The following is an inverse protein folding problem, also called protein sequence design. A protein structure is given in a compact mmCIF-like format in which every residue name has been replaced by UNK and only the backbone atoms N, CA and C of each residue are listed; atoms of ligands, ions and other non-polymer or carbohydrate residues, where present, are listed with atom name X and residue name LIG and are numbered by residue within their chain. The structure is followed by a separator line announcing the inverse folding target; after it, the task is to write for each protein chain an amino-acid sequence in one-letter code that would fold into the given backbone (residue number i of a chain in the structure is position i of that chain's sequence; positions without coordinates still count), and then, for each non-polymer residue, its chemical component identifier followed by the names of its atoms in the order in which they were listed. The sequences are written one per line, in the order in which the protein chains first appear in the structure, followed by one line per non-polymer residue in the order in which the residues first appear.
data_IF_686432203305
#
_entry.id   IF_686432203305
#
_cell.length_a   1.000
_cell.length_b   1.000
_cell.length_c   1.000
_cell.angle_alpha   90.00
_cell.angle_beta   90.00
_cell.angle_gamma   90.00
#
_symmetry.space_group_name_H-M   'P 1'
#
loop_
_entity.id
_entity.type
_entity.pdbx_description
1 polymer ?
#
# COMPACT_ATOMS: atom_id res chain seq x y z
N UNK A 1 51.56 60.72 -13.46
CA UNK A 1 51.96 60.79 -12.25
C UNK A 1 50.38 60.34 -11.31
N UNK A 2 50.77 58.86 -10.13
CA UNK A 2 50.17 58.45 -9.65
C UNK A 2 49.66 57.08 -9.77
N UNK A 3 50.29 56.07 -9.00
CA UNK A 3 50.12 54.51 -8.63
C UNK A 3 49.22 54.47 -7.22
N UNK A 4 48.96 53.34 -6.89
CA UNK A 4 48.47 52.30 -6.20
C UNK A 4 47.44 51.35 -6.14
N UNK A 5 48.37 50.38 -6.55
CA UNK A 5 48.32 49.24 -4.96
C UNK A 5 47.05 48.51 -4.26
N UNK A 6 47.25 47.41 -4.55
CA UNK A 6 46.77 45.95 -3.52
C UNK A 6 44.90 46.21 -3.70
N UNK A 7 44.98 44.61 -3.91
CA UNK A 7 45.42 43.70 -3.41
C UNK A 7 44.59 42.15 -3.93
N UNK A 8 45.08 41.28 -4.57
CA UNK A 8 44.72 40.39 -5.03
C UNK A 8 44.32 39.17 -3.79
N UNK A 9 43.55 38.90 -2.89
CA UNK A 9 43.33 37.91 -2.25
C UNK A 9 43.26 36.91 -2.82
N UNK A 10 44.21 35.84 -3.32
CA UNK A 10 43.86 34.23 -3.83
C UNK A 10 44.18 33.81 -2.15
N UNK A 11 42.73 33.04 -2.10
CA UNK A 11 42.21 31.75 -1.31
C UNK A 11 43.11 30.71 -1.44
N UNK A 12 44.29 30.57 -0.76
CA UNK A 12 44.72 29.35 -0.98
C UNK A 12 43.94 28.20 0.39
N UNK A 13 43.48 27.31 -0.20
CA UNK A 13 42.62 26.29 1.00
C UNK A 13 43.98 25.68 1.07
N UNK A 14 44.84 25.75 2.41
CA UNK A 14 45.56 24.44 2.56
C UNK A 14 44.78 23.73 3.55
N UNK A 15 45.00 22.60 2.82
CA UNK A 15 44.61 20.65 3.24
C UNK A 15 45.32 20.74 4.76
N UNK A 16 45.14 20.74 5.64
CA UNK A 16 45.18 20.18 6.76
C UNK A 16 45.35 18.78 6.84
N UNK A 17 46.03 17.73 7.08
CA UNK A 17 46.04 16.33 7.00
C UNK A 17 44.64 15.68 7.73
N UNK A 18 44.42 14.88 7.14
CA UNK A 18 43.28 13.85 7.26
C UNK A 18 44.17 12.75 8.30
N UNK A 19 45.41 12.87 8.50
CA UNK A 19 45.94 11.50 9.18
C UNK A 19 46.19 11.58 10.60
N UNK A 20 45.44 12.80 11.14
CA UNK A 20 45.45 13.41 12.06
C UNK A 20 44.32 12.79 13.44
N UNK A 21 42.94 13.00 12.47
CA UNK A 21 41.70 12.79 12.89
C UNK A 21 41.73 11.45 13.35
N UNK A 22 42.33 10.39 12.20
CA UNK A 22 41.68 8.95 12.97
C UNK A 22 42.18 8.23 13.63
N UNK A 23 43.74 8.62 14.69
CA UNK A 23 44.25 7.72 15.64
C UNK A 23 43.70 8.04 16.80
N UNK A 24 42.76 9.42 16.88
CA UNK A 24 42.14 9.23 18.45
C UNK A 24 41.13 8.61 18.87
N UNK A 25 40.01 8.02 17.85
CA UNK A 25 38.79 7.73 17.44
C UNK A 25 38.77 5.65 17.79
N UNK A 26 40.41 5.46 18.17
CA UNK A 26 40.40 4.24 17.99
C UNK A 26 40.73 3.82 19.33
N UNK A 27 40.64 4.39 20.55
CA UNK A 27 41.25 4.13 21.85
C UNK A 27 39.92 4.06 23.20
N UNK A 28 38.87 4.09 22.36
CA UNK A 28 37.78 4.04 24.03
C UNK A 28 37.08 3.38 23.29
N UNK A 29 37.51 2.40 23.23
CA UNK A 29 36.78 1.15 23.40
C UNK A 29 36.81 -0.01 24.65
N UNK A 30 36.20 0.42 25.64
CA UNK A 30 35.93 -0.86 26.32
C UNK A 30 34.58 0.12 27.36
N UNK A 31 33.61 -0.26 26.71
CA UNK A 31 32.16 -0.12 27.31
C UNK A 31 32.03 -1.22 28.79
N UNK A 32 31.62 -0.21 29.59
CA UNK A 32 31.33 -1.08 30.54
C UNK A 32 29.61 -2.05 30.61
N UNK A 33 29.54 -2.94 30.99
CA UNK A 33 28.16 -3.68 30.80
C UNK A 33 27.54 -3.93 32.42
N UNK A 34 27.93 -2.84 33.46
CA UNK A 34 27.12 -2.80 34.48
C UNK A 34 25.64 -2.25 34.30
N UNK A 35 24.60 -2.62 35.23
CA UNK A 35 23.68 -2.52 34.75
C UNK A 35 23.03 -1.12 35.42
N UNK A 36 22.93 -0.34 34.55
CA UNK A 36 22.53 1.26 34.43
C UNK A 36 23.62 2.34 34.04
N UNK A 37 24.32 1.85 32.65
CA UNK A 37 24.85 2.45 32.04
C UNK A 37 24.68 2.86 30.72
N UNK A 38 23.55 3.17 30.82
CA UNK A 38 22.74 3.75 29.49
C UNK A 38 22.46 4.96 29.37
N UNK A 39 23.42 6.10 30.45
CA UNK A 39 23.07 7.27 30.33
C UNK A 39 23.47 8.05 28.85
N UNK A 40 22.73 8.62 28.02
CA UNK A 40 22.55 9.88 27.33
C UNK A 40 24.55 10.10 27.13
N UNK A 41 24.83 9.63 25.79
CA UNK A 41 26.48 10.44 25.95
C UNK A 41 26.58 11.46 26.08
N UNK A 42 27.53 12.71 26.84
CA UNK A 42 27.47 13.76 26.87
C UNK A 42 27.15 14.90 25.09
N UNK A 43 27.86 14.05 23.83
CA UNK A 43 27.26 14.43 22.74
C UNK A 43 25.78 14.68 22.00
N UNK A 44 25.38 12.98 22.47
CA UNK A 44 23.70 13.31 22.13
C UNK A 44 23.32 14.59 23.05
N UNK A 45 23.52 14.60 24.82
CA UNK A 45 22.80 15.56 25.52
C UNK A 45 23.09 16.98 24.77
N UNK A 46 24.26 17.35 24.39
CA UNK A 46 24.42 18.74 23.37
C UNK A 46 23.91 19.18 22.64
N UNK A 47 23.61 17.64 21.11
CA UNK A 47 22.65 17.58 20.43
C UNK A 47 21.28 18.28 20.58
N UNK A 48 20.53 17.85 21.58
CA UNK A 48 19.80 17.76 21.70
C UNK A 48 19.50 19.49 23.18
N UNK A 49 20.78 19.64 23.56
CA UNK A 49 20.68 21.52 24.38
C UNK A 49 20.53 21.74 22.97
N UNK A 50 20.80 22.42 22.28
CA UNK A 50 21.11 22.78 20.70
C UNK A 50 20.15 23.17 20.00
N UNK A 51 18.87 23.69 21.02
CA UNK A 51 17.41 24.24 20.07
C UNK A 51 18.11 25.13 19.57
N UNK A 52 17.73 24.99 17.72
CA UNK A 52 17.96 25.65 16.43
C UNK A 52 17.83 26.76 16.66
N UNK A 53 18.81 27.33 16.99
CA UNK A 53 18.60 29.29 16.95
C UNK A 53 17.54 29.86 15.82
N UNK A 54 17.86 28.89 14.67
CA UNK A 54 16.95 29.17 13.42
C UNK A 54 16.14 28.35 12.91
N UNK A 55 14.73 28.17 14.11
CA UNK A 55 13.57 28.40 13.60
C UNK A 55 12.88 29.10 12.42
N UNK A 56 12.86 29.00 11.57
CA UNK A 56 11.83 29.83 10.65
C UNK A 56 10.72 30.56 11.25
N UNK A 57 11.41 31.64 11.61
CA UNK A 57 10.28 33.05 12.32
C UNK A 57 9.96 33.92 11.21
N UNK A 58 9.38 33.53 10.43
CA UNK A 58 8.77 34.10 9.23
C UNK A 58 6.92 33.45 9.50
N UNK A 59 5.84 34.72 9.92
CA UNK A 59 4.94 34.24 9.50
C UNK A 59 4.48 33.18 8.77
N UNK A 60 5.01 33.24 7.66
CA UNK A 60 4.29 32.81 6.17
C UNK A 60 4.87 31.19 6.74
N UNK A 61 5.22 30.27 7.57
CA UNK A 61 5.77 28.99 7.70
C UNK A 61 4.34 28.18 7.97
N UNK A 62 3.27 29.01 8.60
CA UNK A 62 2.21 28.25 8.97
C UNK A 62 0.91 28.93 7.82
N UNK A 63 1.10 29.40 7.10
CA UNK A 63 0.66 30.00 5.80
C UNK A 63 0.48 30.04 4.45
N UNK A 64 0.80 28.69 4.00
CA UNK A 64 0.36 27.59 3.18
C UNK A 64 -0.91 27.97 2.12
N UNK A 65 -1.14 28.65 1.28
CA UNK A 65 -2.26 28.93 0.72
C UNK A 65 -3.52 30.27 1.10
N UNK A 66 -3.35 31.08 1.76
CA UNK A 66 -4.00 32.16 1.99
C UNK A 66 -3.64 33.22 1.30
N UNK A 67 -4.11 34.14 0.28
CA UNK A 67 -3.53 35.60 -0.22
C UNK A 67 -3.11 36.38 0.96
N UNK A 68 -2.02 37.22 0.54
CA UNK A 68 -2.11 38.48 1.20
C UNK A 68 -2.78 39.13 0.87
N UNK A 69 -3.46 39.54 -0.21
CA UNK A 69 -4.44 40.63 -1.00
C UNK A 69 -5.27 40.12 -1.88
N UNK A 70 -6.17 40.59 -2.08
CA UNK A 70 -7.15 40.33 -3.29
C UNK A 70 -6.33 39.97 -4.40
N UNK A 71 -5.87 40.86 -4.86
CA UNK A 71 -4.83 40.86 -5.89
C UNK A 71 -3.90 39.52 -6.22
N UNK A 72 -3.24 39.31 -5.00
CA UNK A 72 -2.59 37.78 -4.93
C UNK A 72 -3.73 36.60 -4.67
N UNK A 73 -4.86 36.71 -5.01
CA UNK A 73 -5.52 35.59 -4.49
C UNK A 73 -6.06 34.76 -5.91
N UNK A 74 -6.07 33.38 -5.56
CA UNK A 74 -5.59 32.40 -6.66
C UNK A 74 -7.00 32.38 -7.65
N UNK A 75 -7.53 33.20 -8.72
CA UNK A 75 -8.79 33.46 -9.45
C UNK A 75 -9.07 32.06 -9.40
N UNK A 76 -10.58 32.61 -9.74
CA UNK A 76 -11.99 31.79 -9.61
C UNK A 76 -11.87 30.82 -10.44
N UNK A 77 -11.14 30.72 -11.30
CA UNK A 77 -10.80 29.45 -12.48
C UNK A 77 -9.57 28.36 -11.88
N UNK A 78 -8.80 28.66 -11.36
CA UNK A 78 -7.79 28.25 -10.56
C UNK A 78 -8.50 27.33 -9.26
N UNK A 79 -9.09 27.97 -8.39
CA UNK A 79 -9.94 27.51 -7.67
C UNK A 79 -10.65 26.36 -7.82
N UNK A 80 -11.86 26.69 -8.89
CA UNK A 80 -12.76 25.86 -9.56
C UNK A 80 -11.84 24.53 -10.04
N UNK A 81 -10.78 24.76 -10.95
CA UNK A 81 -9.68 23.48 -11.15
C UNK A 81 -9.36 22.75 -9.59
N UNK A 82 -9.09 23.10 -8.80
CA UNK A 82 -8.67 22.85 -7.59
C UNK A 82 -9.74 22.01 -6.70
N UNK A 83 -11.05 22.70 -6.31
CA UNK A 83 -12.51 22.53 -6.10
C UNK A 83 -13.04 21.06 -7.21
N UNK A 84 -12.79 20.22 -8.33
CA UNK A 84 -13.34 19.68 -9.15
C UNK A 84 -14.60 20.08 -9.60
N UNK A 85 -14.67 21.27 -10.10
CA UNK A 85 -16.06 22.65 -10.27
C UNK A 85 -15.91 22.53 -11.66
N UNK A 86 -15.42 21.71 -12.57
CA UNK A 86 -14.61 21.92 -14.00
C UNK A 86 -15.34 20.48 -14.76
N UNK A 87 -16.33 20.73 -15.90
CA UNK A 87 -17.25 19.83 -16.32
C UNK A 87 -16.26 18.28 -16.31
N UNK A 88 -15.22 18.89 -17.09
CA UNK A 88 -13.92 17.45 -17.72
C UNK A 88 -13.63 17.20 -16.54
N UNK A 89 -13.49 17.34 -15.37
CA UNK A 89 -13.27 16.95 -14.34
C UNK A 89 -14.39 15.70 -13.22
N UNK A 90 -15.66 15.85 -14.38
CA UNK A 90 -16.73 14.86 -13.67
C UNK A 90 -16.62 13.68 -13.50
N UNK A 91 -16.42 12.86 -12.17
CA UNK A 91 -16.22 11.48 -11.82
C UNK A 91 -14.66 11.00 -11.61
N UNK A 92 -13.46 12.17 -11.66
CA UNK A 92 -12.37 12.26 -10.98
C UNK A 92 -12.29 10.92 -10.43
N UNK A 93 -13.01 11.42 -8.95
CA UNK A 93 -12.77 11.16 -7.64
C UNK A 93 -13.21 9.25 -7.55
N UNK A 94 -14.62 9.54 -8.46
CA UNK A 94 -14.80 8.07 -8.78
C UNK A 94 -13.82 6.68 -9.70
N UNK A 95 -13.34 7.71 -10.45
CA UNK A 95 -11.99 7.20 -11.05
C UNK A 95 -10.92 6.74 -9.69
N UNK A 96 -10.49 7.54 -9.59
CA UNK A 96 -9.73 7.99 -8.99
C UNK A 96 -9.77 6.46 -7.22
N UNK A 97 -10.75 6.65 -6.89
CA UNK A 97 -11.32 5.60 -5.71
C UNK A 97 -11.19 4.27 -6.64
N UNK A 98 -11.90 3.81 -7.66
CA UNK A 98 -11.60 2.63 -8.29
C UNK A 98 -10.15 2.27 -8.60
N UNK A 99 -9.26 3.13 -9.12
CA UNK A 99 -8.09 2.90 -9.07
C UNK A 99 -7.39 2.47 -7.66
N UNK A 100 -7.73 3.10 -6.95
CA UNK A 100 -7.22 2.79 -5.68
C UNK A 100 -8.05 1.65 -5.18
N UNK A 101 -8.73 1.25 -5.36
CA UNK A 101 -9.17 -0.52 -5.13
C UNK A 101 -8.21 -1.18 -5.66
N UNK A 102 -7.96 -0.95 -6.95
CA UNK A 102 -7.41 -2.02 -7.63
C UNK A 102 -6.11 -1.87 -7.22
N UNK A 103 -5.16 -0.82 -7.01
CA UNK A 103 -3.79 -0.50 -6.53
C UNK A 103 -3.82 -1.33 -5.55
N UNK A 104 -4.51 -0.83 -4.29
CA UNK A 104 -4.69 -1.56 -2.72
C UNK A 104 -4.81 -2.93 -2.85
N UNK A 105 -5.77 -3.55 -3.56
CA UNK A 105 -5.95 -4.67 -3.82
C UNK A 105 -4.96 -5.51 -4.28
N UNK A 106 -4.24 -5.10 -5.55
CA UNK A 106 -2.52 -5.70 -6.11
C UNK A 106 -1.94 -5.75 -5.31
N UNK A 107 -1.49 -4.57 -4.54
CA UNK A 107 -0.51 -4.75 -3.67
C UNK A 107 -0.61 -6.13 -2.53
N UNK A 108 -1.98 -5.58 -1.64
CA UNK A 108 -1.88 -7.05 -0.78
C UNK A 108 -2.09 -8.41 -1.22
N UNK A 109 -2.44 -8.59 -2.58
CA UNK A 109 -2.12 -9.81 -3.12
C UNK A 109 -1.02 -10.19 -3.58
N UNK A 110 0.15 -9.25 -3.76
CA UNK A 110 1.53 -9.63 -3.98
C UNK A 110 2.08 -9.79 -2.67
N UNK A 111 1.90 -9.49 -1.51
CA UNK A 111 2.63 -9.53 -0.23
C UNK A 111 2.32 -10.60 0.18
N UNK A 112 0.71 -11.19 -0.09
CA UNK A 112 0.46 -13.06 0.11
C UNK A 112 0.62 -13.79 -0.90
N UNK A 113 1.32 -13.15 -1.71
CA UNK A 113 2.57 -14.10 -2.85
C UNK A 113 0.97 -14.90 -3.66
N UNK A 114 -0.34 -14.62 -3.89
CA UNK A 114 -1.37 -14.62 -4.43
C UNK A 114 -1.01 -15.68 -6.02
N UNK A 115 -1.69 -16.79 -6.07
CA UNK A 115 -1.52 -17.14 -7.92
C UNK A 115 -2.28 -15.86 -8.42
N UNK A 116 -1.62 -15.80 -9.89
CA UNK A 116 -2.47 -15.15 -11.01
C UNK A 116 -3.95 -14.88 -10.97
N UNK A 117 -4.34 -16.26 -10.44
CA UNK A 117 -6.23 -16.68 -10.96
C UNK A 117 -6.69 -16.13 -9.89
N UNK A 118 -6.12 -16.01 -8.52
CA UNK A 118 -6.73 -15.84 -7.51
C UNK A 118 -6.59 -13.89 -7.37
N UNK A 119 -5.44 -13.42 -7.79
CA UNK A 119 -5.61 -12.48 -7.66
C UNK A 119 -5.93 -11.28 -9.02
N UNK A 120 -6.52 -12.07 -10.36
CA UNK A 120 -7.69 -11.86 -11.28
C UNK A 120 -9.02 -11.76 -10.81
N UNK A 121 -9.02 -13.08 -10.09
CA UNK A 121 -10.93 -12.51 -9.04
C UNK A 121 -10.75 -11.70 -8.23
N UNK A 122 -9.65 -11.69 -7.43
CA UNK A 122 -9.83 -10.21 -6.30
C UNK A 122 -10.05 -8.78 -6.57
N UNK A 123 -9.52 -8.96 -8.01
CA UNK A 123 -9.18 -7.38 -8.55
C UNK A 123 -10.83 -7.23 -9.09
N UNK A 124 -11.11 -8.75 -9.77
CA UNK A 124 -12.43 -8.27 -10.06
C UNK A 124 -13.91 -8.04 -9.44
N UNK A 125 -13.67 -8.66 -8.43
CA UNK A 125 -14.59 -8.79 -6.81
C UNK A 125 -14.70 -7.35 -6.70
N UNK A 126 -13.50 -6.42 -6.01
CA UNK A 126 -12.97 -5.17 -5.60
C UNK A 126 -13.50 -3.65 -6.98
N UNK A 127 -13.15 -4.50 -8.27
CA UNK A 127 -13.55 -3.54 -8.65
C UNK A 127 -14.96 -3.15 -8.84
N UNK A 128 -15.61 -4.14 -8.78
CA UNK A 128 -17.43 -3.80 -8.74
C UNK A 128 -18.09 -3.65 -7.27
N UNK A 129 -17.68 -4.23 -6.70
CA UNK A 129 -18.02 -4.36 -5.21
C UNK A 129 -18.13 -2.63 -4.30
N UNK A 130 -19.53 -2.35 -3.86
CA UNK A 130 -20.10 -1.30 -3.33
C UNK A 130 -19.50 -1.07 -1.52
N UNK A 131 -18.40 -0.01 -1.48
CA UNK A 131 -17.22 -0.27 -0.51
C UNK A 131 -18.84 0.18 0.55
N UNK A 132 -19.61 0.61 0.19
CA UNK A 132 -20.57 1.47 1.25
C UNK A 132 -21.30 0.81 2.11
N UNK A 133 -21.51 -0.64 1.68
CA UNK A 133 -22.45 -1.84 2.21
C UNK A 133 -21.46 -2.29 3.07
N UNK A 134 -20.11 -2.07 3.42
CA UNK A 134 -19.13 -1.87 4.77
C UNK A 134 -19.26 -1.14 5.78
N UNK A 135 -20.11 -0.50 5.57
CA UNK A 135 -20.26 1.22 6.56
C UNK A 135 -19.20 2.05 7.12
N UNK A 136 -19.03 1.65 8.90
CA UNK A 136 -17.73 2.26 8.78
C UNK A 136 -16.61 1.51 8.70
N UNK A 137 -16.74 0.37 8.44
CA UNK A 137 -15.49 -0.63 8.16
C UNK A 137 -14.69 -0.18 6.26
N UNK A 138 -15.69 0.41 5.64
CA UNK A 138 -15.65 0.91 4.18
C UNK A 138 -13.83 0.90 3.79
N UNK A 139 -12.77 1.00 4.88
CA UNK A 139 -11.72 0.93 4.57
C UNK A 139 -11.59 -0.43 3.08
N UNK A 140 -10.33 0.38 2.13
CA UNK A 140 -10.27 -0.32 0.96
C UNK A 140 -9.32 -1.72 1.49
N UNK A 141 -8.20 -1.82 2.49
CA UNK A 141 -6.89 -2.58 2.57
C UNK A 141 -8.31 -3.42 3.50
N UNK A 142 -9.11 -3.03 4.39
CA UNK A 142 -9.52 -3.95 5.04
C UNK A 142 -10.75 -4.94 4.54
N UNK A 143 -11.53 -4.25 3.34
CA UNK A 143 -12.61 -5.25 2.52
C UNK A 143 -11.71 -6.23 1.70
N UNK A 144 -10.42 -5.34 0.88
CA UNK A 144 -9.57 -6.39 -0.23
C UNK A 144 -9.41 -7.45 0.89
N UNK A 145 -8.71 -7.22 2.20
CA UNK A 145 -8.35 -8.57 3.14
C UNK A 145 -9.19 -9.95 3.67
N UNK A 146 -10.57 -8.79 3.47
CA UNK A 146 -11.86 -10.28 3.45
C UNK A 146 -12.26 -10.93 2.34
N UNK A 147 -11.95 -10.45 0.98
CA UNK A 147 -12.62 -10.58 -0.34
C UNK A 147 -11.01 -11.97 -0.94
N UNK A 148 -10.04 -11.51 0.01
CA UNK A 148 -8.75 -12.21 -0.50
C UNK A 148 -8.95 -13.20 0.29
N UNK A 149 -9.14 -14.09 1.62
CA UNK A 149 -9.37 -14.74 1.90
C UNK A 149 -10.21 -15.63 2.06
N UNK A 150 -11.76 -15.01 1.22
CA UNK A 150 -12.71 -15.73 0.50
C UNK A 150 -12.47 -16.52 -0.68
N UNK A 151 -11.87 -15.66 -1.57
CA UNK A 151 -11.54 -16.00 -2.68
C UNK A 151 -10.52 -17.79 -2.78
N UNK A 152 -9.95 -16.77 -1.68
CA UNK A 152 -8.62 -17.95 -1.15
C UNK A 152 -9.50 -19.52 -0.80
N UNK A 153 -10.20 -19.28 0.57
CA UNK A 153 -10.35 -20.22 1.10
C UNK A 153 -11.44 -20.69 0.07
N UNK A 154 -12.15 -20.29 -0.56
CA UNK A 154 -13.47 -21.04 -1.78
C UNK A 154 -12.79 -21.79 -2.98
N UNK A 155 -11.22 -21.10 -3.25
CA UNK A 155 -10.68 -21.97 -4.09
C UNK A 155 -10.21 -23.52 -3.80
N UNK A 156 -9.73 -23.72 -2.13
CA UNK A 156 -9.08 -24.62 -1.18
C UNK A 156 -10.48 -25.45 -1.32
N UNK A 157 -11.49 -24.95 -1.09
CA UNK A 157 -12.98 -25.87 -0.35
C UNK A 157 -13.53 -26.51 -2.43
N UNK A 158 -13.00 -25.48 -2.98
CA UNK A 158 -13.24 -26.40 -4.88
C UNK A 158 -12.51 -27.67 -4.98
N UNK A 159 -11.48 -27.21 -4.82
CA UNK A 159 -9.65 -27.97 -5.38
C UNK A 159 -10.09 -29.35 -4.32
N UNK A 160 -10.98 -29.22 -3.08
CA UNK A 160 -11.05 -30.42 -1.77
C UNK A 160 -12.60 -31.26 -2.62
N UNK A 161 -13.30 -30.84 -3.17
CA UNK A 161 -14.99 -31.15 -3.24
C UNK A 161 -15.61 -30.70 -2.21
N UNK A 162 -15.19 -29.74 -1.56
CA UNK A 162 -16.11 -29.11 -0.18
C UNK A 162 -17.29 -28.46 -0.88
N UNK A 163 -17.33 -28.02 -1.77
CA UNK A 163 -18.61 -27.15 -2.63
C UNK A 163 -19.76 -28.00 -2.92
N UNK A 164 -19.64 -29.30 -2.82
CA UNK A 164 -20.35 -30.21 -3.62
C UNK A 164 -21.46 -30.54 -2.48
N UNK A 165 -22.19 -29.82 -1.82
CA UNK A 165 -22.82 -30.49 -1.17
C UNK A 165 -24.21 -31.66 -0.81
N UNK A 166 -23.92 -32.20 -2.14
CA UNK A 166 -24.80 -33.68 -2.52
C UNK A 166 -23.63 -34.48 -2.25
N UNK A 167 -22.62 -34.63 -3.00
CA UNK A 167 -21.54 -35.40 -3.00
C UNK A 167 -20.76 -35.65 -1.61
N UNK A 168 -20.61 -34.46 -0.65
CA UNK A 168 -20.47 -34.82 0.80
C UNK A 168 -21.65 -35.50 2.11
N UNK A 169 -22.58 -35.41 1.20
CA UNK A 169 -24.07 -35.96 1.68
C UNK A 169 -23.74 -37.93 1.69
N UNK A 170 -23.17 -37.78 1.08
CA UNK A 170 -22.94 -39.57 0.22
C UNK A 170 -21.43 -39.99 0.83
N UNK A 171 -20.80 -39.06 0.95
CA UNK A 171 -19.27 -39.25 1.73
C UNK A 171 -19.76 -40.16 3.58
N UNK A 172 -18.69 -41.23 3.74
CA UNK A 172 -18.71 -41.93 4.89
C UNK A 172 -17.83 -40.56 5.95
N UNK A 173 -18.35 -40.64 7.18
CA UNK A 173 -17.98 -39.46 8.08
C UNK A 173 -16.78 -39.64 8.13
N UNK A 174 -15.79 -40.74 7.98
CA UNK A 174 -14.12 -40.91 8.72
C UNK A 174 -13.31 -39.93 7.25
N UNK A 175 -14.05 -40.21 5.89
CA UNK A 175 -13.77 -39.44 4.60
C UNK A 175 -13.99 -37.67 4.65
N UNK A 176 -15.23 -37.42 5.20
CA UNK A 176 -15.43 -36.71 5.44
C UNK A 176 -14.70 -35.51 6.64
N UNK A 177 -14.30 -36.22 7.68
CA UNK A 177 -13.25 -36.11 8.55
C UNK A 177 -11.61 -36.29 8.17
N UNK A 178 -11.36 -36.90 7.10
CA UNK A 178 -10.32 -36.25 6.90
C UNK A 178 -9.73 -35.54 5.71
N UNK A 179 -10.95 -34.42 4.86
CA UNK A 179 -11.21 -33.50 3.85
C UNK A 179 -11.03 -32.80 5.00
N UNK A 180 -11.88 -31.97 6.13
CA UNK A 180 -11.70 -31.22 6.93
C UNK A 180 -10.45 -30.63 7.87
N UNK A 181 -9.62 -32.38 7.88
CA UNK A 181 -8.08 -31.91 8.55
C UNK A 181 -7.43 -31.45 7.19
N UNK A 182 -7.39 -31.87 6.10
CA UNK A 182 -6.61 -31.30 5.37
C UNK A 182 -7.04 -29.41 4.91
N UNK A 183 -8.09 -29.39 4.96
CA UNK A 183 -8.73 -27.75 5.03
C UNK A 183 -7.55 -26.50 5.28
N UNK A 184 -6.66 -26.54 5.05
CA UNK A 184 -6.42 -25.05 5.97
C UNK A 184 -6.70 -23.85 4.90
N UNK A 185 -7.76 -23.06 5.99
CA UNK A 185 -7.87 -21.87 5.56
C UNK A 185 -6.58 -20.47 5.37
N UNK A 186 -7.02 -19.78 4.77
CA UNK A 186 -6.09 -18.25 4.27
C UNK A 186 -5.16 -17.62 6.05
N UNK A 187 -6.65 -17.68 7.24
CA UNK A 187 -6.27 -17.45 8.22
C UNK A 187 -5.27 -18.22 9.34
N UNK A 188 -4.96 -19.47 9.06
CA UNK A 188 -4.16 -20.30 9.44
C UNK A 188 -2.90 -19.55 9.24
N UNK A 189 -2.90 -18.74 8.11
CA UNK A 189 -1.04 -18.37 7.77
C UNK A 189 -0.79 -17.31 8.44
N UNK A 190 0.08 -17.13 8.90
CA UNK A 190 0.70 -16.20 10.01
C UNK A 190 0.71 -14.99 9.27
N UNK A 191 1.31 -15.32 7.66
CA UNK A 191 1.38 -13.67 7.06
C UNK A 191 0.16 -13.10 6.73
N UNK A 192 -1.36 -13.96 6.53
CA UNK A 192 -2.65 -13.05 6.52
C UNK A 192 -2.57 -12.50 7.46
N UNK A 193 -2.43 -13.00 8.76
CA UNK A 193 -3.24 -12.59 10.10
C UNK A 193 -2.12 -11.39 10.60
N UNK A 194 -0.81 -11.33 10.11
CA UNK A 194 0.06 -9.71 10.60
C UNK A 194 -0.48 -9.13 9.95
N UNK A 195 -0.81 -9.30 8.57
CA UNK A 195 -1.56 -8.22 7.33
C UNK A 195 -2.98 -7.56 7.86
N UNK A 196 -3.27 -8.67 8.30
CA UNK A 196 -5.29 -8.23 8.76
C UNK A 196 -4.86 -7.29 10.36
N UNK A 197 -3.92 -7.94 11.34
CA UNK A 197 -3.72 -7.38 12.27
C UNK A 197 -3.59 -5.83 12.05
N UNK A 198 -2.32 -5.48 11.20
CA UNK A 198 -1.74 -4.48 10.52
C UNK A 198 -2.43 -3.71 10.29
N UNK A 199 -3.61 -3.90 9.66
CA UNK A 199 -5.13 -3.19 9.20
C UNK A 199 -5.91 -2.91 9.92
N UNK A 200 -5.54 -3.41 11.91
CA UNK A 200 -6.73 -3.27 12.54
C UNK A 200 -8.05 -4.14 12.20
N UNK A 201 -8.45 -5.32 11.95
CA UNK A 201 -9.17 -6.64 11.40
C UNK A 201 -8.63 -7.94 12.58
N UNK A 202 -10.01 -7.94 13.51
CA UNK A 202 -9.54 -8.97 14.06
C UNK A 202 -10.48 -9.98 13.65
N UNK A 203 -10.63 -11.17 13.94
CA UNK A 203 -11.03 -12.39 13.59
C UNK A 203 -12.84 -12.11 13.40
N UNK A 204 -13.05 -11.58 14.61
CA UNK A 204 -14.59 -10.93 14.38
C UNK A 204 -15.19 -10.11 13.67
N UNK A 205 -14.28 -8.83 13.52
CA UNK A 205 -14.24 -8.32 12.27
C UNK A 205 -14.59 -8.62 10.82
N UNK A 206 -13.85 -9.46 10.78
CA UNK A 206 -13.14 -10.35 9.62
C UNK A 206 -14.23 -10.94 9.14
N UNK A 207 -14.86 -11.89 10.10
CA UNK A 207 -16.35 -12.72 9.98
C UNK A 207 -17.64 -12.00 9.89
N UNK A 208 -17.89 -10.55 10.67
CA UNK A 208 -18.59 -9.76 9.98
C UNK A 208 -18.39 -9.02 8.69
N UNK A 209 -17.00 -8.59 8.39
CA UNK A 209 -17.51 -8.28 7.24
C UNK A 209 -17.77 -9.22 5.88
N UNK A 210 -17.30 -10.93 6.13
CA UNK A 210 -17.12 -11.73 5.73
C UNK A 210 -19.09 -12.21 5.25
N UNK A 211 -19.90 -11.89 5.98
CA UNK A 211 -21.43 -12.09 6.12
C UNK A 211 -21.28 -10.74 4.84
N UNK A 212 -21.46 -9.84 5.15
CA UNK A 212 -21.61 -8.47 4.10
C UNK A 212 -20.59 -8.46 2.90
N UNK A 213 -19.92 -9.58 2.81
CA UNK A 213 -19.39 -9.16 1.33
C UNK A 213 -20.12 -10.65 0.72
N UNK A 214 -20.23 -11.72 1.38
CA UNK A 214 -21.24 -13.02 0.77
C UNK A 214 -22.81 -12.37 0.27
N UNK A 215 -23.23 -11.79 1.20
CA UNK A 215 -24.68 -10.89 0.87
C UNK A 215 -24.41 -9.83 -0.63
N UNK A 216 -23.38 -9.14 -0.58
CA UNK A 216 -22.87 -8.31 -1.98
C UNK A 216 -22.80 -9.21 -3.19
N UNK A 217 -21.95 -10.32 -3.31
CA UNK A 217 -21.53 -11.17 -4.38
C UNK A 217 -22.79 -12.12 -4.52
N UNK A 218 -23.75 -12.16 -3.85
CA UNK A 218 -25.03 -12.97 -4.23
C UNK A 218 -25.65 -11.95 -4.96
N UNK A 219 -25.89 -10.65 -4.41
CA UNK A 219 -26.71 -9.87 -4.81
C UNK A 219 -26.61 -9.50 -6.44
N UNK A 220 -25.10 -9.25 -6.14
CA UNK A 220 -24.56 -8.54 -7.64
C UNK A 220 -24.03 -9.62 -8.96
N UNK A 221 -23.60 -10.82 -8.26
CA UNK A 221 -23.44 -11.91 -9.33
C UNK A 221 -22.10 -12.26 -9.09
N UNK A 222 -21.06 -11.23 -8.14
CA UNK A 222 -19.62 -10.69 -8.45
C UNK A 222 -18.94 -12.73 -8.22
N UNK A 223 -19.55 -13.52 -7.68
CA UNK A 223 -18.52 -14.62 -7.31
C UNK A 223 -17.99 -15.14 -7.97
N UNK A 224 -17.71 -14.87 -9.79
CA UNK A 224 -17.05 -15.14 -10.73
C UNK A 224 -16.14 -14.06 -11.56
N UNK A 225 -16.57 -13.09 -10.88
CA UNK A 225 -15.62 -11.54 -11.18
C UNK A 225 -14.38 -11.54 -11.46
N UNK A 226 -14.34 -11.50 -12.52
CA UNK A 226 -12.28 -11.69 -13.06
C UNK A 226 -12.18 -10.47 -13.70
N UNK A 227 -10.77 -9.97 -13.40
CA UNK A 227 -10.42 -8.80 -13.86
C UNK A 227 -9.48 -9.00 -14.93
N UNK A 228 -9.72 -8.26 -15.98
CA UNK A 228 -9.18 -8.24 -16.94
C UNK A 228 -8.92 -9.85 -18.20
N UNK A 229 -9.66 -10.70 -18.06
CA UNK A 229 -9.84 -11.97 -18.25
C UNK A 229 -11.18 -12.44 -18.31
N UNK A 230 -11.81 -12.70 -19.68
CA UNK A 230 -13.07 -12.99 -19.94
C UNK A 230 -12.99 -14.55 -19.39
N UNK A 231 -13.96 -14.82 -18.34
CA UNK A 231 -14.05 -16.62 -17.50
C UNK A 231 -14.80 -17.22 -19.08
N UNK A 232 -14.96 -17.46 -20.13
CA UNK A 232 -14.71 -18.06 -21.44
C UNK A 232 -14.37 -17.80 -21.82
N UNK A 233 -13.08 -17.44 -22.09
CA UNK A 233 -12.00 -17.11 -23.02
C UNK A 233 -10.90 -18.51 -23.22
N UNK A 234 -10.69 -19.14 -24.13
CA UNK A 234 -10.32 -20.41 -23.65
C UNK A 234 -8.33 -19.89 -23.73
N UNK A 235 -7.16 -20.70 -22.67
CA UNK A 235 -6.46 -20.56 -21.80
C UNK A 235 -5.56 -20.81 -23.05
N UNK A 236 -5.94 -21.61 -24.48
CA UNK A 236 -4.64 -20.99 -25.66
C UNK A 236 -4.74 -20.04 -26.23
N UNK A 237 -5.88 -18.92 -26.29
CA UNK A 237 -5.29 -18.16 -27.12
C UNK A 237 -4.84 -16.76 -26.22
N UNK A 238 -4.16 -16.07 -27.19
CA UNK A 238 -3.01 -15.14 -27.21
C UNK A 238 -3.65 -13.84 -26.16
N UNK A 239 -3.29 -13.52 -24.87
CA UNK A 239 -3.68 -12.15 -24.40
C UNK A 239 -4.19 -11.21 -25.45
N UNK A 240 -4.99 -9.74 -25.22
CA UNK A 240 -5.36 -9.21 -26.14
C UNK A 240 -4.43 -8.29 -26.07
N UNK A 241 -3.56 -8.40 -24.90
CA UNK A 241 -2.23 -6.96 -24.53
C UNK A 241 -1.38 -7.70 -25.84
N UNK A 242 -0.78 -9.08 -25.77
CA UNK A 242 -0.06 -10.11 -26.47
C UNK A 242 -0.46 -9.63 -28.08
N UNK A 243 -1.75 -9.45 -28.29
CA UNK A 243 -1.90 -9.11 -30.07
C UNK A 243 -1.85 -8.21 -30.12
N UNK A 244 -1.69 -6.89 -29.27
CA UNK A 244 -1.49 -5.09 -29.71
C UNK A 244 0.37 -5.18 -30.21
N UNK A 245 0.58 -5.91 -28.96
CA UNK A 245 2.14 -6.02 -29.39
C UNK A 245 3.06 -6.85 -30.60
N UNK A 246 2.17 -7.95 -31.37
CA UNK A 246 2.77 -8.85 -32.31
C UNK A 246 2.37 -7.97 -33.38
N UNK A 247 1.27 -6.91 -33.18
CA UNK A 247 0.76 -6.15 -34.62
C UNK A 247 1.63 -4.71 -34.65
N UNK A 248 2.13 -4.27 -33.13
CA UNK A 248 3.21 -3.32 -33.59
C UNK A 248 4.67 -3.70 -34.21
N UNK A 249 4.93 -5.29 -33.95
CA UNK A 249 6.38 -5.40 -34.07
C UNK A 249 5.93 -6.38 -35.39
N UNK A 250 5.21 -6.51 -36.42
CA UNK A 250 4.70 -6.94 -37.42
C UNK A 250 4.56 -5.50 -38.93
N UNK A 251 4.59 -4.81 -38.17
CA UNK A 251 4.86 -3.27 -39.17
C UNK A 251 5.88 -2.91 -39.40
N UNK A 252 7.51 -2.87 -39.28
CA UNK A 252 8.09 -2.29 -39.65
C UNK A 252 9.12 -3.74 -40.30
#
# INVERSE_FOLDING_TARGET
MHRGDGDAHSARWQWESEADAEQTDREALELSQLPGDGAVRRADLQRDQSVRKWGPVTPSATVIGRAKSPEDDLSDSIRRLHEERHSAMAGHSSRMHHLDKLRVSHALCNDLSLTPWQRDCVLGVMSELDLTAFGSQRAIPKVALVVIRHIVDRERELHLGLDDTEWIRGLPPERMTDLYDQFESLTDEERFTNLAEKHGLDVTSLNRLRRVLREQLDQHGLEYAVHGRNPHRDPNLPSLTSRWKSSAEAGD
#
